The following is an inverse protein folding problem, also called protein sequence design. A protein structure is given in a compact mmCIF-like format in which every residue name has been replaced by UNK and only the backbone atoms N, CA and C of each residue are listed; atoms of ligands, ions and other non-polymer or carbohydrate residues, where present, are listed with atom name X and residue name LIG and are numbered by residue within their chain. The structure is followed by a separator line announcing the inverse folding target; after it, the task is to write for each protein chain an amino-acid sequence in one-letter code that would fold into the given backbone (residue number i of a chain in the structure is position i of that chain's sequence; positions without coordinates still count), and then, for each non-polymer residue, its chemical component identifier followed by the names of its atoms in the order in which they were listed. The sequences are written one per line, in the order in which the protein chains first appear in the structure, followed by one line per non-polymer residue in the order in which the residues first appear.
data_IF_703596201392
#
_entry.id   IF_703596201392
#
_cell.length_a   1.000
_cell.length_b   1.000
_cell.length_c   1.000
_cell.angle_alpha   90.00
_cell.angle_beta   90.00
_cell.angle_gamma   90.00
#
_symmetry.space_group_name_H-M   'P 1'
#
loop_
_entity.id
_entity.type
_entity.pdbx_description
1 polymer ?
#
# COMPACT_ATOMS: atom_id res chain seq x y z
N UNK A 1 -1.31 23.44 -21.31
CA UNK A 1 -0.82 21.93 -21.67
C UNK A 1 -0.29 21.43 -20.68
N UNK A 2 -0.24 20.43 -20.17
CA UNK A 2 0.50 19.55 -18.53
C UNK A 2 1.13 18.64 -19.03
N UNK A 3 2.48 18.89 -18.45
CA UNK A 3 3.09 17.79 -18.55
C UNK A 3 3.58 17.21 -17.15
N UNK A 4 3.72 16.12 -17.12
CA UNK A 4 3.88 15.07 -15.96
C UNK A 4 5.03 14.49 -16.17
N UNK A 5 5.91 14.40 -14.82
CA UNK A 5 7.00 13.75 -14.98
C UNK A 5 7.10 12.74 -13.69
N UNK A 6 7.64 11.46 -13.96
CA UNK A 6 7.16 10.75 -12.85
C UNK A 6 8.69 9.58 -12.83
N UNK A 7 9.45 9.77 -11.56
CA UNK A 7 10.80 9.09 -11.37
C UNK A 7 11.00 7.89 -10.32
N UNK A 8 11.06 7.02 -10.68
CA UNK A 8 10.83 5.96 -9.34
C UNK A 8 12.25 5.34 -9.45
N UNK A 9 13.09 5.38 -8.44
CA UNK A 9 14.18 4.69 -7.74
C UNK A 9 13.56 3.47 -6.86
N UNK A 10 13.53 2.07 -7.44
CA UNK A 10 13.48 0.84 -6.47
C UNK A 10 14.87 0.11 -6.04
N UNK A 11 15.18 0.13 -5.32
CA UNK A 11 16.17 -0.96 -4.79
C UNK A 11 15.72 -2.32 -3.83
N UNK A 12 16.14 -3.38 -4.37
CA UNK A 12 15.92 -4.22 -3.60
C UNK A 12 17.22 -5.23 -3.32
N UNK A 13 17.60 -5.97 -2.26
CA UNK A 13 18.71 -6.76 -1.79
C UNK A 13 17.87 -8.09 -1.71
N UNK A 14 17.70 -9.20 -2.10
CA UNK A 14 17.26 -10.49 -1.05
C UNK A 14 18.61 -11.52 -1.20
N UNK A 15 18.46 -12.11 0.68
CA UNK A 15 19.36 -13.13 0.48
C UNK A 15 18.34 -14.20 0.85
N UNK A 16 18.41 -15.83 0.18
CA UNK A 16 17.29 -16.75 -0.16
C UNK A 16 18.68 -18.08 0.86
N UNK A 17 17.63 -18.43 1.29
CA UNK A 17 18.20 -20.38 2.03
C UNK A 17 17.38 -21.59 1.70
N UNK A 18 17.62 -22.18 0.89
CA UNK A 18 16.52 -23.26 0.51
C UNK A 18 18.22 -24.76 0.77
N UNK A 19 16.84 -25.83 2.08
CA UNK A 19 17.69 -26.90 2.59
C UNK A 19 16.42 -28.00 2.34
N UNK A 20 16.59 -28.92 2.24
CA UNK A 20 16.45 -29.82 2.57
C UNK A 20 16.92 -31.10 3.07
N UNK A 21 16.53 -32.36 4.08
CA UNK A 21 16.83 -32.89 4.72
C UNK A 21 16.64 -33.94 5.77
N UNK A 22 16.47 -34.90 5.00
CA UNK A 22 15.34 -36.19 4.87
C UNK A 22 14.42 -35.87 4.34
N UNK A 23 13.02 -35.56 5.34
CA UNK A 23 11.70 -35.75 4.92
C UNK A 23 11.60 -33.74 5.22
N UNK A 24 12.28 -33.10 5.66
CA UNK A 24 12.47 -31.59 6.08
C UNK A 24 12.61 -30.81 4.88
N UNK A 25 11.59 -29.99 4.82
CA UNK A 25 12.48 -28.55 3.95
C UNK A 25 12.43 -27.73 4.36
N UNK A 26 12.93 -26.79 4.45
CA UNK A 26 13.05 -25.58 4.83
C UNK A 26 13.91 -24.44 3.57
N UNK A 27 12.43 -23.17 3.17
CA UNK A 27 12.98 -22.26 2.39
C UNK A 27 12.84 -21.03 3.38
N UNK A 28 13.55 -19.97 3.46
CA UNK A 28 14.20 -18.58 4.58
C UNK A 28 14.71 -17.93 3.33
N UNK A 29 13.98 -16.21 3.00
CA UNK A 29 14.18 -15.27 2.58
C UNK A 29 14.39 -14.22 3.36
N UNK A 30 15.37 -13.57 3.57
CA UNK A 30 15.35 -11.87 3.85
C UNK A 30 15.73 -10.85 3.39
N UNK A 31 14.92 -9.95 3.00
CA UNK A 31 15.13 -8.73 2.40
C UNK A 31 15.02 -7.03 2.22
N UNK A 32 15.64 -6.77 2.21
CA UNK A 32 15.49 -5.35 2.01
C UNK A 32 15.02 -4.24 1.13
N UNK A 33 14.56 -3.70 0.97
CA UNK A 33 13.61 -2.60 0.11
C UNK A 33 13.53 -1.10 0.02
N UNK A 34 13.89 -0.56 -0.89
CA UNK A 34 13.88 1.33 -0.40
C UNK A 34 12.98 1.43 -1.88
N UNK A 35 11.59 2.48 -1.42
CA UNK A 35 11.54 3.16 -2.80
C UNK A 35 11.40 4.42 -2.94
N UNK A 36 12.43 5.61 -4.24
CA UNK A 36 12.26 6.85 -3.66
C UNK A 36 11.32 7.29 -5.10
N UNK A 37 10.40 7.57 -4.97
CA UNK A 37 9.04 7.85 -6.23
C UNK A 37 9.26 10.06 -5.93
N UNK A 38 9.06 10.31 -7.43
CA UNK A 38 8.91 11.32 -7.51
C UNK A 38 8.27 12.29 -8.57
N UNK A 39 7.15 12.90 -8.70
CA UNK A 39 5.92 13.37 -9.52
C UNK A 39 6.04 15.09 -9.55
N UNK A 40 6.75 15.10 -10.77
CA UNK A 40 6.56 16.49 -11.24
C UNK A 40 5.61 16.87 -12.07
N UNK A 41 4.37 17.91 -11.66
CA UNK A 41 3.48 18.33 -12.51
C UNK A 41 3.78 19.72 -12.84
N UNK A 42 3.85 19.85 -14.23
CA UNK A 42 3.82 21.40 -14.60
C UNK A 42 2.73 21.67 -15.86
N UNK A 43 1.65 22.29 -15.03
CA UNK A 43 0.90 23.52 -15.89
C UNK A 43 1.35 24.65 -16.71
N UNK A 44 1.17 24.39 -17.73
CA UNK A 44 1.35 25.89 -18.69
C UNK A 44 -0.22 26.05 -19.62
N UNK A 45 -0.51 27.45 -18.98
CA UNK A 45 -1.38 28.17 -19.97
C UNK A 45 -1.33 29.52 -20.59
N UNK A 46 -1.67 29.44 -21.56
CA UNK A 46 -2.00 30.62 -22.80
C UNK A 46 -3.11 31.22 -23.47
N UNK A 47 -3.40 32.27 -23.19
CA UNK A 47 -4.49 33.68 -23.66
C UNK A 47 -4.01 34.56 -24.78
N UNK A 48 -5.40 35.18 -25.58
CA UNK A 48 -4.69 35.81 -26.38
C UNK A 48 -3.48 36.00 -27.47
N UNK A 49 -3.64 35.33 -27.92
CA UNK A 49 -2.87 34.64 -29.24
C UNK A 49 -3.64 35.77 -30.29
N UNK A 50 -2.16 36.38 -31.32
CA UNK A 50 -1.86 37.61 -32.12
C UNK A 50 -2.47 36.74 -33.53
N UNK A 51 -2.78 35.46 -33.60
CA UNK A 51 -3.15 34.64 -34.48
C UNK A 51 -3.51 33.30 -34.79
N UNK A 52 -4.22 32.56 -35.48
CA UNK A 52 -4.37 31.16 -36.11
C UNK A 52 -2.99 30.41 -35.31
N UNK A 53 -1.81 30.76 -34.76
CA UNK A 53 -0.98 30.06 -34.54
C UNK A 53 -1.00 29.73 -32.56
N UNK A 54 -1.55 28.91 -32.17
CA UNK A 54 -2.29 28.34 -31.02
C UNK A 54 -0.67 27.89 -29.92
N UNK A 55 0.71 28.15 -30.29
CA UNK A 55 2.00 28.08 -29.24
C UNK A 55 1.96 28.77 -28.36
N UNK A 56 2.35 27.63 -27.04
CA UNK A 56 2.60 28.67 -26.10
C UNK A 56 3.37 30.16 -26.00
N UNK A 57 4.45 30.06 -26.79
CA UNK A 57 5.55 30.99 -27.13
C UNK A 57 4.86 32.52 -27.76
N UNK A 58 3.50 32.23 -28.29
CA UNK A 58 2.97 33.52 -29.05
C UNK A 58 1.80 33.46 -28.54
N UNK A 59 1.50 33.15 -26.72
CA UNK A 59 0.33 33.86 -26.03
C UNK A 59 0.96 35.15 -25.79
N UNK A 60 0.02 36.41 -25.20
CA UNK A 60 0.30 37.26 -25.13
C UNK A 60 0.22 37.30 -23.53
N UNK A 61 -0.59 36.25 -23.05
CA UNK A 61 -0.63 35.76 -20.91
C UNK A 61 0.12 34.69 -21.23
N UNK A 62 0.92 34.14 -20.22
CA UNK A 62 1.37 33.29 -19.69
C UNK A 62 1.25 32.71 -18.79
N UNK A 63 0.49 31.79 -17.88
CA UNK A 63 0.86 31.38 -16.38
C UNK A 63 1.92 29.32 -16.52
N UNK A 64 2.46 29.34 -15.55
CA UNK A 64 3.38 28.57 -15.08
C UNK A 64 2.56 28.00 -13.86
N UNK A 65 2.19 26.88 -13.48
CA UNK A 65 2.57 25.95 -12.41
C UNK A 65 3.11 24.69 -11.87
N UNK A 66 3.90 24.90 -11.18
CA UNK A 66 4.66 23.36 -11.11
C UNK A 66 4.34 22.84 -9.75
N UNK A 67 3.96 21.76 -9.53
CA UNK A 67 3.65 20.69 -8.13
C UNK A 67 4.30 19.55 -8.31
N UNK A 68 5.62 19.43 -7.08
CA UNK A 68 6.68 18.22 -7.06
C UNK A 68 5.45 17.44 -5.59
N UNK A 69 5.65 16.66 -5.66
CA UNK A 69 5.32 15.61 -4.76
C UNK A 69 5.83 14.43 -4.72
N UNK A 70 6.68 13.63 -3.54
CA UNK A 70 7.10 12.71 -3.26
C UNK A 70 7.47 11.76 -1.81
N UNK A 71 7.43 11.06 -2.25
CA UNK A 71 7.54 9.73 -1.07
C UNK A 71 9.03 8.68 -0.82
N UNK A 72 9.19 8.26 0.52
CA UNK A 72 10.62 7.37 0.52
C UNK A 72 9.89 5.93 0.73
N UNK A 73 9.91 4.59 0.67
CA UNK A 73 9.08 4.04 1.59
C UNK A 73 10.48 2.82 1.37
N UNK A 74 10.95 2.49 3.13
CA UNK A 74 12.22 1.83 3.12
C UNK A 74 11.15 0.14 3.81
N UNK A 75 11.69 -0.55 3.98
CA UNK A 75 11.25 -2.39 4.16
C UNK A 75 12.24 -2.67 4.43
N UNK A 76 11.98 -4.19 5.12
CA UNK A 76 12.68 -4.66 6.00
C UNK A 76 11.23 -6.39 5.92
N UNK A 77 11.89 -7.04 5.47
CA UNK A 77 10.74 -8.01 4.89
C UNK A 77 11.95 -10.05 5.93
N UNK A 78 11.15 -10.31 5.89
CA UNK A 78 11.33 -12.12 6.29
C UNK A 78 9.99 -12.77 6.22
N UNK A 79 10.69 -14.24 5.65
CA UNK A 79 9.81 -15.37 5.39
C UNK A 79 10.45 -16.21 5.34
N UNK A 80 10.08 -17.75 6.35
CA UNK A 80 10.66 -19.02 6.51
C UNK A 80 9.06 -19.54 6.07
N UNK A 81 9.24 -20.83 5.70
CA UNK A 81 8.31 -21.66 4.85
C UNK A 81 9.01 -23.30 5.23
N UNK A 82 8.49 -23.98 5.74
CA UNK A 82 8.84 -25.15 6.36
C UNK A 82 7.73 -26.51 5.34
N UNK A 83 8.37 -27.57 5.04
CA UNK A 83 7.88 -28.32 4.73
C UNK A 83 8.28 -29.09 5.63
N UNK A 84 7.42 -30.54 5.98
CA UNK A 84 7.40 -32.30 6.90
C UNK A 84 6.66 -33.26 5.80
N UNK A 85 7.84 -33.87 4.98
CA UNK A 85 7.14 -35.24 4.57
C UNK A 85 6.28 -34.87 3.29
N UNK A 86 6.42 -33.59 3.10
CA UNK A 86 5.26 -33.34 1.57
C UNK A 86 4.03 -33.15 2.47
N UNK A 87 3.30 -33.39 3.88
CA UNK A 87 2.05 -33.49 4.15
C UNK A 87 1.86 -32.09 4.86
N UNK A 88 2.93 -31.86 5.71
CA UNK A 88 2.85 -30.44 6.86
C UNK A 88 3.33 -29.43 6.28
N UNK A 89 3.18 -28.31 5.85
CA UNK A 89 3.00 -26.84 5.24
C UNK A 89 3.22 -25.84 6.77
N UNK A 90 4.16 -25.03 6.66
CA UNK A 90 4.00 -23.91 8.25
C UNK A 90 4.90 -22.70 6.93
N UNK A 91 3.97 -21.32 7.03
CA UNK A 91 4.80 -20.34 6.57
C UNK A 91 4.67 -19.17 7.50
N UNK A 92 5.49 -18.63 7.87
CA UNK A 92 5.79 -17.39 8.60
C UNK A 92 6.14 -16.28 7.77
N UNK A 93 5.76 -15.55 7.66
CA UNK A 93 5.94 -13.60 6.83
C UNK A 93 6.03 -12.60 7.91
N UNK A 94 7.22 -11.97 8.18
CA UNK A 94 7.22 -10.65 8.61
C UNK A 94 7.50 -9.11 7.56
N UNK A 95 7.01 -8.43 8.06
CA UNK A 95 7.64 -6.84 7.34
C UNK A 95 7.52 -5.80 8.02
N UNK A 96 8.01 -5.23 7.84
CA UNK A 96 8.53 -3.84 8.50
C UNK A 96 8.28 -2.53 7.63
N UNK A 97 7.66 -1.70 7.26
CA UNK A 97 7.52 -0.66 6.38
C UNK A 97 7.84 0.57 6.88
N UNK A 98 8.33 1.68 6.55
CA UNK A 98 8.56 2.64 7.01
C UNK A 98 8.40 3.85 5.78
N UNK A 99 7.03 4.97 5.92
CA UNK A 99 6.68 5.61 5.10
C UNK A 99 7.19 6.98 5.50
N UNK A 100 7.61 7.85 4.72
CA UNK A 100 7.32 9.01 4.65
C UNK A 100 6.35 10.09 4.26
N UNK A 101 5.32 9.40 4.12
CA UNK A 101 3.83 10.03 4.38
C UNK A 101 3.41 10.30 5.76
N UNK A 102 4.03 9.82 6.81
CA UNK A 102 4.08 9.36 8.24
C UNK A 102 4.49 10.46 8.52
N UNK A 103 4.35 10.96 10.14
CA UNK A 103 5.48 11.36 10.80
C UNK A 103 5.76 10.35 11.52
N UNK A 104 7.34 11.19 12.11
CA UNK A 104 8.53 10.37 12.70
C UNK A 104 7.91 9.05 13.64
N UNK A 105 6.62 9.64 14.18
CA UNK A 105 6.25 8.67 15.73
C UNK A 105 5.44 7.17 15.00
N UNK A 106 4.65 7.98 13.99
CA UNK A 106 4.06 6.71 13.63
C UNK A 106 4.77 6.10 11.69
N UNK A 107 5.44 6.63 11.87
CA UNK A 107 6.13 6.07 10.23
C UNK A 107 6.35 4.57 9.95
N UNK A 108 6.61 3.62 11.16
CA UNK A 108 7.17 2.40 10.98
C UNK A 108 5.68 1.71 11.11
N UNK A 109 5.02 0.50 10.11
CA UNK A 109 4.23 -0.35 10.01
C UNK A 109 4.51 -1.88 10.16
N UNK A 110 4.54 -2.44 11.04
CA UNK A 110 4.71 -3.68 11.21
C UNK A 110 3.53 -5.18 10.60
N UNK A 111 3.32 -5.83 9.78
CA UNK A 111 2.98 -6.15 9.07
C UNK A 111 3.34 -8.21 8.81
N UNK A 112 2.50 -8.92 9.16
CA UNK A 112 2.88 -10.55 9.43
C UNK A 112 1.69 -11.50 9.21
N UNK A 113 2.13 -12.63 8.64
CA UNK A 113 1.35 -14.03 8.54
C UNK A 113 1.78 -15.00 8.82
N UNK A 114 0.56 -15.51 9.72
CA UNK A 114 0.75 -17.00 9.07
C UNK A 114 0.22 -17.89 8.48
N UNK A 115 0.59 -18.66 8.10
CA UNK A 115 0.01 -20.04 7.54
C UNK A 115 0.33 -21.41 7.47
N UNK A 116 -0.46 -22.41 7.54
CA UNK A 116 -0.67 -23.92 7.93
C UNK A 116 -1.50 -24.61 6.50
N UNK A 117 -0.95 -25.65 6.10
CA UNK A 117 -1.25 -26.91 5.39
C UNK A 117 -1.26 -28.19 5.80
N UNK A 118 -2.13 -28.78 5.45
CA UNK A 118 -2.26 -30.50 5.82
C UNK A 118 -2.30 -31.23 4.40
N UNK A 119 -1.77 -31.80 3.87
CA UNK A 119 -1.89 -32.52 2.86
C UNK A 119 -3.20 -34.01 3.82
N UNK A 120 -3.61 -34.47 4.29
CA UNK A 120 -4.38 -35.25 4.77
C UNK A 120 -4.81 -36.33 3.63
N UNK A 121 -4.43 -36.45 2.62
CA UNK A 121 -4.32 -37.71 1.63
C UNK A 121 -3.02 -38.61 2.02
N UNK A 122 -2.35 -37.96 2.14
CA UNK A 122 -0.89 -38.42 2.46
C UNK A 122 -0.51 -39.29 3.76
N UNK A 123 -1.72 -39.45 4.40
CA UNK A 123 -2.10 -40.06 5.87
C UNK A 123 -2.25 -41.41 5.34
N UNK A 124 -1.47 -42.16 5.90
CA UNK A 124 -2.26 -43.91 6.40
C UNK A 124 -3.44 -44.54 6.31
N UNK A 125 -4.10 -43.24 7.24
CA UNK A 125 -5.90 -43.47 7.14
C UNK A 125 -6.70 -43.31 6.21
N UNK A 126 -5.73 -42.80 5.00
CA UNK A 126 -6.69 -42.63 4.03
C UNK A 126 -6.51 -43.04 2.76
N UNK A 127 -5.50 -44.22 2.88
CA UNK A 127 -4.99 -45.41 2.19
C UNK A 127 -6.62 -46.09 1.59
N UNK A 128 -6.86 -46.37 2.04
CA UNK A 128 -8.19 -47.36 1.25
C UNK A 128 -9.18 -46.00 0.85
N UNK A 129 -9.22 -45.36 0.22
CA UNK A 129 -9.88 -44.47 -0.54
C UNK A 129 -9.04 -43.10 -1.69
N UNK A 130 -7.94 -43.67 -1.59
CA UNK A 130 -7.06 -43.07 -2.37
C UNK A 130 -7.30 -43.34 -3.80
N UNK A 131 -8.16 -44.14 -4.14
CA UNK A 131 -8.41 -44.18 -5.29
C UNK A 131 -9.15 -43.24 -5.98
N UNK A 132 -10.04 -42.92 -5.15
CA UNK A 132 -11.43 -42.30 -5.59
C UNK A 132 -10.85 -40.50 -4.86
N UNK A 133 -10.15 -40.22 -3.99
CA UNK A 133 -9.62 -39.15 -3.24
C UNK A 133 -8.42 -38.76 -3.61
N UNK A 134 -7.88 -38.53 -4.76
CA UNK A 134 -6.38 -38.88 -4.54
C UNK A 134 -5.61 -37.65 -4.60
N UNK A 135 -6.25 -36.40 -4.00
CA UNK A 135 -5.21 -35.49 -3.24
C UNK A 135 -6.25 -34.77 -2.32
N UNK A 136 -6.14 -34.02 -1.38
CA UNK A 136 -7.24 -33.95 -0.07
C UNK A 136 -6.11 -32.86 0.68
N UNK A 137 -6.39 -31.63 0.95
CA UNK A 137 -5.28 -30.30 1.35
C UNK A 137 -6.40 -29.63 2.32
N UNK A 138 -5.78 -29.22 3.34
CA UNK A 138 -7.06 -28.19 3.81
C UNK A 138 -5.62 -27.10 4.36
N UNK A 139 -6.05 -25.96 3.74
CA UNK A 139 -5.34 -24.36 4.43
C UNK A 139 -5.62 -23.93 4.87
N UNK A 140 -4.94 -22.69 5.86
CA UNK A 140 -5.53 -21.89 7.02
C UNK A 140 -4.63 -20.75 6.78
N UNK A 141 -4.72 -19.73 6.61
CA UNK A 141 -3.72 -18.59 6.97
C UNK A 141 -4.31 -17.52 7.63
N UNK A 142 -3.62 -16.26 8.29
CA UNK A 142 -4.22 -15.51 9.13
C UNK A 142 -3.00 -14.54 8.86
N UNK A 143 -3.68 -13.40 8.62
CA UNK A 143 -2.41 -12.04 7.73
C UNK A 143 -3.26 -10.84 8.42
N UNK A 144 -1.93 -9.63 8.47
CA UNK A 144 -1.92 -8.67 9.06
C UNK A 144 -1.13 -7.43 7.89
N UNK A 145 -1.90 -6.80 6.73
CA UNK A 145 -1.39 -5.97 5.90
C UNK A 145 -1.58 -4.97 6.27
N UNK A 146 -1.00 -3.77 5.28
CA UNK A 146 -0.89 -2.38 5.78
C UNK A 146 -1.17 -1.44 4.62
N UNK A 147 -1.76 -0.41 4.62
CA UNK A 147 -1.71 0.50 3.41
C UNK A 147 -1.51 2.16 4.03
N UNK A 148 -0.56 2.62 3.24
CA UNK A 148 0.39 3.88 3.32
C UNK A 148 -0.64 4.99 3.33
N UNK A 149 -1.32 6.17 3.86
CA UNK A 149 -1.86 7.01 3.07
C UNK A 149 -1.63 7.60 1.78
N UNK A 150 -2.50 8.05 0.97
CA UNK A 150 -2.85 8.18 -0.53
C UNK A 150 -2.23 9.46 -0.39
N UNK A 151 -2.53 10.49 0.69
CA UNK A 151 -2.12 12.06 0.23
C UNK A 151 -0.38 12.33 0.95
N UNK A 152 -0.12 12.79 0.18
CA UNK A 152 1.55 13.46 0.37
C UNK A 152 1.68 14.24 1.62
N UNK A 153 1.90 14.08 2.88
CA UNK A 153 2.70 15.08 3.84
C UNK A 153 1.32 15.06 4.60
N UNK A 154 0.73 14.70 4.87
CA UNK A 154 -0.92 14.38 5.51
C UNK A 154 -0.60 15.20 6.87
N UNK A 155 0.51 15.03 7.46
CA UNK A 155 0.95 14.93 8.79
C UNK A 155 1.35 16.31 8.87
N UNK A 156 1.50 17.25 7.90
CA UNK A 156 1.98 18.44 8.32
C UNK A 156 0.99 19.77 7.61
N UNK A 157 0.64 20.65 8.19
CA UNK A 157 -0.04 21.86 7.39
C UNK A 157 0.62 22.25 6.60
N UNK A 158 -0.53 22.30 5.50
CA UNK A 158 -0.44 23.02 4.15
C UNK A 158 -0.99 24.51 3.99
N UNK A 159 0.00 25.17 3.44
CA UNK A 159 -0.03 26.49 3.36
C UNK A 159 -0.56 27.17 1.93
N UNK A 160 -1.47 27.68 1.00
CA UNK A 160 -1.83 28.30 -0.20
C UNK A 160 -1.51 29.78 -0.08
N UNK A 161 -0.51 30.62 -1.46
CA UNK A 161 -0.36 31.10 -1.61
C UNK A 161 -1.57 32.19 -2.32
N UNK A 162 -0.95 33.72 -2.23
CA UNK A 162 -2.19 33.64 -3.85
C UNK A 162 -2.80 34.85 -3.01
N UNK A 163 -2.99 35.01 -1.60
CA UNK A 163 -4.05 36.24 -1.08
C UNK A 163 -3.36 37.42 -0.15
N UNK A 164 -4.20 38.22 -1.04
CA UNK A 164 -4.06 39.43 -1.16
C UNK A 164 -4.81 40.24 0.16
N UNK A 165 -3.39 41.14 1.31
CA UNK A 165 -4.19 42.16 1.96
C UNK A 165 -3.30 43.26 1.87
N UNK A 166 -4.32 43.96 1.76
CA UNK A 166 -3.78 45.77 1.70
C UNK A 166 -2.29 45.67 0.89
N UNK A 167 -2.91 45.17 -0.62
CA UNK A 167 -1.65 45.06 -1.65
C UNK A 167 -0.57 44.14 -1.22
N UNK A 168 -0.43 43.58 0.11
CA UNK A 168 0.53 42.39 0.28
C UNK A 168 0.21 41.44 -0.03
N UNK A 169 1.52 40.22 -0.38
CA UNK A 169 1.17 38.99 -0.30
C UNK A 169 1.11 38.28 0.68
N UNK A 170 -0.25 37.30 0.53
CA UNK A 170 -0.07 36.54 1.85
C UNK A 170 -0.29 35.17 1.54
N UNK A 171 -0.23 34.31 2.51
CA UNK A 171 -0.48 32.93 3.02
C UNK A 171 -1.68 32.54 3.88
N UNK A 172 -2.57 31.55 3.44
CA UNK A 172 -3.84 31.15 4.30
C UNK A 172 -3.29 29.22 4.37
N UNK A 173 -3.76 28.77 5.34
CA UNK A 173 -4.04 27.43 5.91
C UNK A 173 -4.75 26.37 4.93
N UNK A 174 -4.34 25.24 4.32
CA UNK A 174 -5.28 25.07 3.27
C UNK A 174 -5.49 23.69 3.60
N UNK A 175 -4.66 23.01 4.31
CA UNK A 175 -4.59 21.72 4.78
C UNK A 175 -3.72 21.75 6.40
N UNK A 176 -4.70 20.98 7.37
CA UNK A 176 -4.49 20.89 8.95
C UNK A 176 -4.00 19.32 8.80
N UNK A 177 -3.18 19.88 9.30
CA UNK A 177 -1.79 18.84 10.06
C UNK A 177 -2.53 17.55 10.92
N UNK A 178 -2.41 16.51 10.57
CA UNK A 178 -2.68 15.16 11.53
C UNK A 178 -1.41 14.27 11.77
N UNK A 179 -0.98 14.47 12.82
CA UNK A 179 0.67 14.08 13.11
C UNK A 179 0.29 12.66 14.21
N UNK A 180 -1.03 12.10 13.71
CA UNK A 180 -1.73 11.19 14.36
C UNK A 180 -1.70 10.40 13.45
N UNK A 181 -1.54 10.59 12.17
CA UNK A 181 -2.04 9.66 10.71
C UNK A 181 -0.97 8.60 11.29
N UNK A 182 -1.80 6.87 10.84
CA UNK A 182 -0.94 6.27 10.84
C UNK A 182 -1.11 5.29 9.24
N UNK A 183 -0.71 4.03 9.77
CA UNK A 183 -0.63 2.84 8.67
C UNK A 183 -2.62 2.25 8.75
N UNK A 184 -3.37 1.83 7.69
CA UNK A 184 -4.04 1.21 7.63
C UNK A 184 -4.02 -0.13 7.72
N UNK A 185 -4.89 -0.78 8.58
CA UNK A 185 -4.53 -2.34 8.49
C UNK A 185 -5.73 -3.27 8.46
N UNK A 186 -5.39 -3.90 7.50
CA UNK A 186 -6.10 -4.94 7.03
C UNK A 186 -5.99 -6.29 7.35
N UNK A 187 -6.66 -6.81 8.24
CA UNK A 187 -6.75 -8.11 8.82
C UNK A 187 -7.58 -9.26 8.03
N UNK A 188 -6.74 -10.34 7.89
CA UNK A 188 -7.92 -10.89 6.73
C UNK A 188 -7.36 -12.96 7.31
N UNK A 189 -8.20 -13.44 7.26
CA UNK A 189 -8.31 -14.99 8.13
C UNK A 189 -8.75 -15.65 6.38
N UNK A 190 -8.23 -16.78 5.79
CA UNK A 190 -8.65 -17.27 5.03
C UNK A 190 -8.66 -18.59 5.60
N UNK A 191 -9.97 -19.81 5.24
CA UNK A 191 -9.77 -21.27 5.31
C UNK A 191 -9.94 -21.76 3.86
N UNK A 192 -9.34 -22.64 3.54
CA UNK A 192 -9.38 -23.58 2.21
C UNK A 192 -9.16 -25.05 2.37
N UNK A 193 -10.02 -25.56 1.52
CA UNK A 193 -10.05 -27.37 0.90
C UNK A 193 -9.85 -27.54 -0.29
N UNK A 194 -8.88 -27.98 -0.55
CA UNK A 194 -8.22 -28.37 -1.96
C UNK A 194 -8.71 -30.29 -1.86
N UNK A 195 -9.41 -30.57 -2.97
CA UNK A 195 -9.88 -31.92 -3.09
C UNK A 195 -9.65 -32.25 -4.60
N UNK A 196 -9.14 -33.51 -4.95
CA UNK A 196 -8.62 -34.31 -6.39
C UNK A 196 -9.47 -35.05 -6.32
N UNK A 197 -10.39 -35.81 -7.02
CA UNK A 197 -10.99 -36.88 -7.60
C UNK A 197 -10.69 -37.66 -8.64
N UNK A 198 -10.05 -39.06 -8.77
CA UNK A 198 -9.69 -39.90 -9.33
C UNK A 198 -8.92 -38.77 -10.78
N UNK A 199 -7.77 -38.13 -10.27
CA UNK A 199 -7.22 -36.83 -11.18
C UNK A 199 -8.27 -36.42 -12.08
N UNK A 200 -9.02 -36.51 -12.10
CA UNK A 200 -10.26 -35.60 -12.99
C UNK A 200 -11.22 -34.59 -12.37
N UNK A 201 -11.32 -34.32 -11.72
CA UNK A 201 -12.06 -33.71 -11.09
C UNK A 201 -11.71 -32.98 -9.82
N UNK A 202 -11.66 -31.91 -10.07
CA UNK A 202 -10.56 -30.83 -8.36
C UNK A 202 -11.77 -29.63 -8.35
N UNK A 203 -11.51 -29.54 -6.92
CA UNK A 203 -13.40 -28.98 -6.08
C UNK A 203 -11.98 -28.03 -5.25
N UNK A 204 -12.14 -26.25 -5.41
CA UNK A 204 -11.48 -25.54 -4.45
C UNK A 204 -12.99 -25.18 -3.64
N UNK A 205 -12.59 -24.94 -2.19
CA UNK A 205 -13.64 -24.11 -1.49
C UNK A 205 -12.89 -23.18 -0.60
N UNK A 206 -13.16 -22.36 -0.50
CA UNK A 206 -12.52 -20.92 -0.09
C UNK A 206 -13.23 -20.12 1.03
N UNK A 207 -13.32 -19.76 2.15
CA UNK A 207 -13.89 -18.90 3.31
C UNK A 207 -12.87 -17.88 3.37
N UNK A 208 -13.08 -16.44 3.67
CA UNK A 208 -12.51 -16.01 3.99
C UNK A 208 -13.44 -14.19 4.25
N UNK A 209 -12.37 -14.06 5.70
CA UNK A 209 -13.23 -12.77 6.37
C UNK A 209 -11.83 -11.96 6.29
N UNK A 210 -12.32 -10.41 5.94
CA UNK A 210 -11.34 -9.52 5.79
C UNK A 210 -11.74 -8.30 6.64
N UNK A 211 -11.03 -7.76 7.55
CA UNK A 211 -11.11 -6.70 9.04
C UNK A 211 -10.03 -5.55 8.56
N UNK A 212 -10.90 -4.34 8.12
CA UNK A 212 -10.03 -3.02 7.75
C UNK A 212 -10.14 -2.32 8.92
N UNK A 213 -9.47 -1.85 9.84
CA UNK A 213 -8.71 -0.87 10.94
C UNK A 213 -8.14 0.29 10.59
N UNK A 214 -8.28 1.49 11.39
CA UNK A 214 -7.84 2.61 11.17
C UNK A 214 -7.78 2.61 9.59
N UNK A 215 -8.67 2.97 9.12
CA UNK A 215 -9.39 3.81 7.49
C UNK A 215 -8.88 5.22 7.57
N UNK A 216 -8.50 5.71 6.76
CA UNK A 216 -8.06 6.92 6.69
C UNK A 216 -8.66 7.37 5.49
N UNK A 217 -9.58 8.44 5.95
CA UNK A 217 -10.48 9.33 5.29
C UNK A 217 -9.90 11.08 5.65
N UNK A 218 -10.62 11.76 4.63
CA UNK A 218 -10.12 13.29 4.29
C UNK A 218 -11.73 13.72 5.31
N UNK A 219 -11.42 13.84 6.25
CA UNK A 219 -12.97 14.61 6.85
C UNK A 219 -12.71 15.99 7.10
N UNK A 220 -14.36 16.49 6.60
CA UNK A 220 -13.71 18.08 6.80
C UNK A 220 -13.70 18.51 7.82
N UNK A 221 -13.48 19.75 8.21
CA UNK A 221 -13.02 20.44 9.22
C UNK A 221 -13.63 21.80 9.55
N UNK A 222 -14.18 21.80 10.43
CA UNK A 222 -15.11 23.42 10.45
C UNK A 222 -13.57 24.75 10.28
N UNK A 223 -14.58 25.60 9.60
CA UNK A 223 -13.63 26.68 9.74
C UNK A 223 -14.03 28.14 10.52
N UNK A 224 -14.50 27.34 11.62
CA UNK A 224 -14.91 28.51 12.52
C UNK A 224 -13.62 28.57 13.37
N UNK A 225 -12.50 27.91 13.53
CA UNK A 225 -11.01 29.11 13.50
C UNK A 225 -10.25 29.71 12.76
N UNK A 226 -11.41 30.13 11.30
CA UNK A 226 -10.55 31.36 10.98
C UNK A 226 -9.29 30.47 9.95
N UNK A 227 -9.87 29.27 9.66
CA UNK A 227 -8.87 28.78 8.42
C UNK A 227 -9.67 29.01 7.07
N UNK A 228 -9.31 29.23 5.51
CA UNK A 228 -9.42 29.50 4.72
C UNK A 228 -10.80 28.46 4.13
N UNK A 229 -11.61 28.24 4.10
CA UNK A 229 -12.66 27.89 3.15
C UNK A 229 -13.57 28.48 1.96
N UNK A 230 -12.94 28.09 0.67
CA UNK A 230 -13.93 28.31 0.30
C UNK A 230 -15.43 27.96 -0.15
N UNK A 231 -16.51 28.27 -0.61
CA UNK A 231 -17.99 27.43 -1.03
C UNK A 231 -17.45 25.93 -1.94
N UNK A 232 -16.35 26.20 -2.71
CA UNK A 232 -15.79 25.04 -3.55
C UNK A 232 -14.74 24.03 -3.26
N UNK A 233 -14.52 24.51 -1.85
CA UNK A 233 -13.86 23.66 -1.04
C UNK A 233 -13.47 23.70 0.31
N UNK A 234 -14.28 22.63 0.77
CA UNK A 234 -13.98 22.07 1.96
C UNK A 234 -12.86 21.91 2.54
N UNK A 235 -12.24 22.45 3.85
CA UNK A 235 -11.27 22.28 4.65
C UNK A 235 -11.18 20.87 4.96
N UNK A 236 -10.19 19.97 4.52
CA UNK A 236 -10.52 18.70 4.95
C UNK A 236 -8.64 18.33 6.29
N UNK A 237 -9.30 16.98 6.34
CA UNK A 237 -8.00 16.30 7.46
C UNK A 237 -7.93 15.32 6.82
N UNK A 238 -6.78 14.86 6.45
CA UNK A 238 -6.74 12.96 6.76
C UNK A 238 -6.70 12.71 8.37
N UNK A 239 -7.56 11.51 8.41
CA UNK A 239 -7.75 10.87 9.24
C UNK A 239 -7.81 9.33 9.54
N UNK A 240 -7.79 8.53 10.64
CA UNK A 240 -7.64 7.25 11.20
C UNK A 240 -8.71 7.27 11.79
N UNK A 241 -10.01 6.53 11.44
CA UNK A 241 -11.59 5.90 11.69
C UNK A 241 -11.63 4.54 12.24
#
# INVERSE_FOLDING_TARGET
RIINEFNTLNTQTQASYNKSFGEHNVDALLGFETEDYHYTQTYLSGDSYPGDKYEFENANNTSTQTDKQGYRLTSFLGRVNYNYADKYYFGVSYRRDGSSRLARENRWGDFWSLSGSWRFTSEKFMDPIKDVLTDGKIRVSYGVNGTQPSVYYGYKSWYKWGFFYNGTNGSAISGIANENLKWEKNKALNIGIDLNFWNRLSLTFDYYTRTTSDLIFDLPVSAVPGYFSSPDYALTSPQNV
#
